data_IF_639073682466
#
_entry.id   IF_639073682466
#
_cell.length_a   1.000
_cell.length_b   1.000
_cell.length_c   1.000
_cell.angle_alpha   90.00
_cell.angle_beta   90.00
_cell.angle_gamma   90.00
#
_symmetry.space_group_name_H-M   'P 1'
#
loop_
_entity.id
_entity.type
_entity.pdbx_description
1 polymer ?
#
# COMPACT_ATOMS: atom_id res chain seq x y z
N UNK A 1 -19.93 2.00 -10.77
CA UNK A 1 -19.23 0.64 -10.04
C UNK A 1 -19.82 0.38 -8.79
N UNK A 2 -19.90 -0.65 -8.53
CA UNK A 2 -20.32 -1.64 -7.74
C UNK A 2 -19.25 -1.48 -6.50
N UNK A 3 -18.61 -1.05 -6.00
CA UNK A 3 -17.25 -0.49 -5.32
C UNK A 3 -16.67 0.70 -5.38
N UNK A 4 -15.61 1.02 -4.23
CA UNK A 4 -14.85 1.75 -4.03
C UNK A 4 -14.18 1.54 -3.10
N UNK A 5 -12.44 2.07 -3.73
CA UNK A 5 -11.53 2.03 -3.40
C UNK A 5 -11.60 2.60 -1.50
N UNK A 6 -10.93 1.61 -0.87
CA UNK A 6 -10.68 2.11 0.24
C UNK A 6 -9.04 3.27 0.23
N UNK A 7 -8.86 4.38 0.79
CA UNK A 7 -7.87 5.32 0.69
C UNK A 7 -7.45 5.08 2.19
N UNK A 8 -6.77 3.93 2.28
CA UNK A 8 -6.19 3.47 4.13
C UNK A 8 -4.86 4.29 4.18
N UNK A 9 -4.98 5.80 4.49
CA UNK A 9 -3.56 6.73 4.69
C UNK A 9 -3.10 6.77 6.34
N UNK A 10 -2.56 5.49 6.19
CA UNK A 10 -1.62 6.11 7.83
C UNK A 10 -0.25 7.03 7.14
N UNK A 11 -0.87 7.64 6.35
CA UNK A 11 0.53 8.87 5.40
C UNK A 11 0.13 10.13 6.02
N UNK A 12 1.08 10.30 7.34
CA UNK A 12 1.91 11.50 7.25
C UNK A 12 2.68 12.13 6.39
N UNK A 13 2.13 11.81 5.31
CA UNK A 13 2.84 12.35 3.94
C UNK A 13 1.51 12.76 3.15
N UNK A 14 0.03 12.40 3.68
CA UNK A 14 -1.09 13.26 3.20
C UNK A 14 -0.95 14.46 4.01
N UNK A 15 -0.86 15.47 3.32
CA UNK A 15 -1.67 17.12 3.54
C UNK A 15 -3.13 16.90 3.33
N UNK A 16 -3.57 16.97 4.70
CA UNK A 16 -5.07 17.81 4.87
C UNK A 16 -5.45 18.74 4.06
N UNK A 17 -6.53 18.68 3.49
CA UNK A 17 -6.87 20.09 2.41
C UNK A 17 -7.12 21.02 3.34
N UNK A 18 -6.07 21.96 3.00
CA UNK A 18 -5.90 23.46 3.35
C UNK A 18 -4.45 23.38 4.28
N UNK A 19 -3.81 22.30 4.65
CA UNK A 19 -2.63 22.18 5.79
C UNK A 19 -1.39 21.76 4.78
N UNK A 20 -0.24 23.23 4.96
CA UNK A 20 1.29 22.81 3.91
C UNK A 20 1.97 22.27 5.16
N UNK A 21 1.94 20.79 5.07
CA UNK A 21 3.49 20.78 5.75
C UNK A 21 4.80 20.98 5.08
N UNK A 22 5.64 21.56 6.37
CA UNK A 22 7.11 21.84 5.53
C UNK A 22 8.48 20.87 6.56
N UNK A 23 8.86 21.42 5.90
CA UNK A 23 10.18 21.15 6.02
C UNK A 23 11.71 22.00 5.97
N UNK A 24 12.69 21.84 6.87
CA UNK A 24 13.97 22.59 6.91
C UNK A 24 15.17 21.89 5.70
N UNK A 25 15.40 22.60 5.18
CA UNK A 25 16.08 22.87 3.72
C UNK A 25 17.19 23.95 3.88
N UNK A 26 18.95 23.29 3.99
CA UNK A 26 19.68 24.32 4.24
C UNK A 26 19.73 25.22 2.07
N UNK A 27 20.13 26.88 2.73
CA UNK A 27 20.21 27.23 1.25
C UNK A 27 21.23 28.23 1.46
N UNK A 28 21.64 28.94 0.12
CA UNK A 28 22.37 30.01 -0.11
C UNK A 28 22.13 30.98 -0.73
N UNK A 29 22.78 32.17 -0.49
CA UNK A 29 22.22 33.14 -1.47
C UNK A 29 23.23 33.81 -2.74
N UNK A 30 22.94 34.01 -3.47
CA UNK A 30 24.15 34.29 -4.60
C UNK A 30 23.65 35.74 -5.20
N UNK A 31 24.42 36.22 -5.43
CA UNK A 31 23.96 37.85 -6.43
C UNK A 31 24.47 37.51 -7.59
N UNK A 32 25.35 36.73 -8.27
CA UNK A 32 25.47 36.91 -9.35
C UNK A 32 24.94 35.90 -9.98
N UNK A 33 24.47 35.96 -11.43
CA UNK A 33 23.73 34.60 -12.53
C UNK A 33 25.02 33.89 -12.53
N UNK A 34 25.98 34.04 -12.96
CA UNK A 34 27.49 32.97 -13.31
C UNK A 34 27.45 32.31 -12.07
N UNK A 35 27.77 33.09 -10.79
CA UNK A 35 27.89 32.08 -10.05
C UNK A 35 26.38 31.03 -9.35
N UNK A 36 25.22 31.63 -9.52
CA UNK A 36 24.65 31.17 -9.49
C UNK A 36 24.18 29.03 -9.91
N UNK A 37 24.62 29.44 -11.88
CA UNK A 37 24.52 28.58 -12.34
C UNK A 37 25.43 27.97 -12.34
N UNK A 38 26.71 28.12 -11.43
CA UNK A 38 27.64 27.22 -11.46
C UNK A 38 26.87 26.81 -9.63
N UNK A 39 26.24 26.87 -9.36
CA UNK A 39 25.96 26.40 -7.96
C UNK A 39 25.03 25.01 -8.18
N UNK A 40 23.91 25.51 -9.13
CA UNK A 40 22.74 24.77 -9.78
C UNK A 40 23.67 23.37 -10.05
N UNK A 41 25.14 23.82 -11.43
CA UNK A 41 26.04 22.57 -11.88
C UNK A 41 26.50 21.50 -10.83
N UNK A 42 27.37 22.56 -9.48
CA UNK A 42 27.28 22.10 -8.51
C UNK A 42 26.25 20.49 -7.93
N UNK A 43 25.41 21.20 -7.63
CA UNK A 43 24.43 20.36 -6.63
C UNK A 43 24.23 19.39 -7.79
N UNK A 44 23.62 19.68 -8.86
CA UNK A 44 23.15 18.38 -9.74
C UNK A 44 24.58 17.61 -10.64
N UNK A 45 25.75 17.56 -10.16
CA UNK A 45 27.39 16.04 -10.24
C UNK A 45 27.00 16.23 -8.53
N UNK A 46 26.71 16.65 -7.21
CA UNK A 46 26.76 16.07 -6.14
C UNK A 46 25.70 14.84 -5.70
N UNK A 47 24.69 14.52 -6.72
CA UNK A 47 23.78 14.00 -7.05
C UNK A 47 23.22 12.52 -6.42
N UNK A 48 22.74 12.22 -5.27
CA UNK A 48 22.09 10.78 -5.03
C UNK A 48 21.18 11.15 -3.47
N UNK A 49 20.60 12.15 -3.40
CA UNK A 49 19.71 12.00 -2.37
C UNK A 49 18.72 13.62 -2.28
N UNK A 50 19.05 13.89 -3.71
CA UNK A 50 17.83 15.36 -4.01
C UNK A 50 16.34 14.74 -4.47
N UNK A 51 16.31 13.29 -4.68
CA UNK A 51 15.02 13.05 -4.81
C UNK A 51 13.92 13.52 -4.28
N UNK A 52 14.04 14.24 -2.98
CA UNK A 52 13.34 14.40 -2.10
C UNK A 52 13.00 16.00 -2.18
N UNK A 53 13.47 16.77 -3.22
CA UNK A 53 13.38 17.93 -3.39
C UNK A 53 12.76 18.16 -4.61
N UNK A 54 12.89 17.26 -5.68
CA UNK A 54 12.30 17.73 -7.25
C UNK A 54 11.36 18.02 -7.36
N UNK A 55 9.77 18.61 -6.22
CA UNK A 55 8.77 19.27 -6.58
C UNK A 55 9.44 20.63 -6.31
N UNK A 56 10.29 20.77 -6.10
CA UNK A 56 10.71 22.32 -5.46
C UNK A 56 11.02 23.11 -6.57
N UNK A 57 10.86 24.16 -7.08
CA UNK A 57 11.65 25.23 -8.16
C UNK A 57 13.54 25.17 -7.18
N UNK A 58 14.32 24.70 -7.76
CA UNK A 58 16.08 24.95 -6.83
C UNK A 58 16.07 26.48 -6.94
N UNK A 59 15.96 27.11 -7.51
CA UNK A 59 15.95 28.78 -7.19
C UNK A 59 15.11 29.51 -6.70
N UNK A 60 14.78 30.61 -5.72
CA UNK A 60 13.99 32.00 -6.33
C UNK A 60 14.64 33.06 -6.52
N UNK A 61 13.93 34.12 -6.94
CA UNK A 61 15.12 35.71 -7.31
C UNK A 61 13.82 36.03 -6.46
N UNK A 62 14.58 36.98 -5.04
CA UNK A 62 13.90 37.95 -4.54
C UNK A 62 15.09 38.90 -3.98
N UNK A 63 14.13 40.16 -3.69
CA UNK A 63 15.09 41.48 -3.11
C UNK A 63 15.56 40.34 -1.56
N UNK A 64 16.84 41.42 -1.36
CA UNK A 64 17.46 40.97 0.22
C UNK A 64 16.62 42.10 0.90
N UNK A 65 16.19 41.67 2.15
CA UNK A 65 15.09 42.51 2.90
C UNK A 65 15.98 43.61 3.89
N UNK A 66 17.21 43.73 3.84
CA UNK A 66 18.04 44.83 5.00
C UNK A 66 18.79 45.89 2.99
N UNK A 67 19.18 45.14 2.08
CA UNK A 67 20.02 46.05 0.64
C UNK A 67 18.98 46.18 0.04
N UNK A 68 17.85 45.68 -0.14
CA UNK A 68 16.73 45.67 -1.36
C UNK A 68 17.37 45.92 -2.20
N UNK A 69 18.76 44.95 -2.72
CA UNK A 69 18.93 44.68 -4.00
C UNK A 69 18.86 42.95 -4.49
N UNK A 70 18.67 42.85 -5.38
CA UNK A 70 18.52 41.71 -6.06
C UNK A 70 19.37 40.38 -5.85
N UNK A 71 18.81 39.68 -5.24
CA UNK A 71 19.23 38.16 -4.88
C UNK A 71 18.41 36.94 -5.22
N UNK A 72 19.66 35.51 -5.69
CA UNK A 72 18.80 34.77 -6.11
C UNK A 72 19.35 33.76 -4.64
N UNK A 73 17.91 33.26 -4.28
CA UNK A 73 18.55 31.90 -3.02
C UNK A 73 18.44 30.41 -3.77
N UNK A 74 19.34 29.79 -3.69
CA UNK A 74 19.61 28.48 -4.36
C UNK A 74 18.85 27.29 -2.88
N UNK A 75 18.15 26.53 -3.54
CA UNK A 75 18.57 25.20 -2.40
C UNK A 75 18.95 23.99 -2.50
N UNK A 76 19.86 23.92 -1.23
CA UNK A 76 21.05 23.00 -1.23
C UNK A 76 20.66 21.61 -0.84
N UNK A 77 20.47 21.08 0.07
CA UNK A 77 19.89 19.44 0.83
C UNK A 77 19.24 19.60 2.31
N UNK A 78 18.33 18.49 2.32
CA UNK A 78 17.67 18.89 3.75
C UNK A 78 18.42 18.48 4.37
N UNK A 79 18.05 19.14 6.12
CA UNK A 79 18.90 19.63 6.92
C UNK A 79 19.53 18.17 7.87
N UNK A 80 18.41 16.94 7.29
CA UNK A 80 18.37 15.45 7.72
C UNK A 80 19.66 15.02 7.29
N UNK A 81 20.38 15.41 5.96
CA UNK A 81 21.56 15.22 4.88
C UNK A 81 22.78 16.30 6.09
N UNK A 82 23.87 15.88 5.53
CA UNK A 82 25.17 15.98 5.86
C UNK A 82 25.25 17.13 4.87
N UNK A 83 25.32 18.39 5.39
CA UNK A 83 25.94 19.98 4.24
C UNK A 83 26.84 19.15 2.93
N UNK A 84 26.79 19.39 1.74
CA UNK A 84 28.19 19.48 0.73
C UNK A 84 29.05 20.43 0.96
N UNK A 85 30.11 20.35 1.15
CA UNK A 85 31.54 21.12 1.18
C UNK A 85 31.02 21.74 -0.12
N UNK A 86 30.77 23.25 0.43
CA UNK A 86 30.93 24.26 -1.02
C UNK A 86 31.99 24.94 -1.41
N UNK A 87 31.76 25.40 -2.74
CA UNK A 87 32.69 26.24 -3.70
C UNK A 87 33.36 27.29 -2.54
N UNK A 88 34.74 27.42 -2.50
CA UNK A 88 35.16 28.75 -2.16
C UNK A 88 34.32 30.08 -2.67
N UNK A 89 34.12 30.69 -1.54
CA UNK A 89 33.72 32.36 -2.24
C UNK A 89 32.15 32.23 -1.82
N UNK A 90 31.70 31.29 -1.54
CA UNK A 90 29.96 30.64 -1.49
C UNK A 90 29.75 31.78 0.30
N UNK A 91 28.35 32.36 -0.05
CA UNK A 91 28.19 32.93 1.48
C UNK A 91 27.70 31.95 2.12
N UNK A 92 27.09 32.28 3.57
CA UNK A 92 27.28 30.97 4.56
C UNK A 92 26.07 30.80 4.56
N UNK A 93 25.91 29.02 4.37
CA UNK A 93 24.36 28.78 4.21
C UNK A 93 23.59 28.98 5.53
N UNK A 94 22.44 28.97 5.32
CA UNK A 94 21.26 29.18 6.21
C UNK A 94 20.31 28.35 5.35
N UNK A 95 18.79 28.09 7.14
CA UNK A 95 17.82 27.16 6.78
C UNK A 95 16.49 28.20 6.07
N UNK A 96 16.17 27.33 5.23
CA UNK A 96 14.85 27.65 5.07
C UNK A 96 13.70 26.62 5.16
N UNK A 97 12.72 27.42 5.62
CA UNK A 97 11.28 26.23 5.67
C UNK A 97 10.70 26.03 4.30
N UNK A 98 10.45 25.03 3.33
CA UNK A 98 9.98 24.73 2.44
C UNK A 98 8.79 23.70 2.74
N UNK A 99 7.77 23.51 1.54
CA UNK A 99 7.06 22.51 1.28
C UNK A 99 7.45 21.02 1.42
N UNK A 100 7.11 20.15 2.18
CA UNK A 100 7.83 18.84 2.30
C UNK A 100 6.91 18.10 0.67
N UNK A 101 5.95 18.14 0.73
CA UNK A 101 5.78 17.91 -0.65
C UNK A 101 4.91 18.54 -1.55
N UNK A 102 5.18 18.05 -3.32
CA UNK A 102 4.47 18.78 -4.21
C UNK A 102 2.87 18.68 -4.21
N UNK A 103 2.35 20.27 -4.74
CA UNK A 103 1.16 20.24 -4.97
C UNK A 103 0.53 18.90 -5.90
N UNK A 104 -0.63 18.61 -5.26
CA UNK A 104 -1.30 17.67 -6.31
C UNK A 104 -2.53 18.14 -6.65
N UNK A 105 -2.72 19.50 -6.38
CA UNK A 105 -3.84 19.93 -6.78
C UNK A 105 -3.89 21.25 -7.19
N UNK A 106 -4.45 21.90 -8.25
CA UNK A 106 -3.90 23.61 -8.29
C UNK A 106 -4.54 24.67 -7.29
N UNK A 107 -4.81 24.00 -6.76
CA UNK A 107 -5.47 25.12 -5.60
C UNK A 107 -4.72 25.16 -4.26
N UNK A 108 -3.55 24.00 -4.33
CA UNK A 108 -2.42 23.85 -3.59
C UNK A 108 -1.60 25.04 -3.67
N UNK A 109 -0.92 25.26 -4.87
CA UNK A 109 -0.13 25.93 -5.56
C UNK A 109 -0.14 27.01 -4.97
N UNK A 110 -1.20 27.73 -4.98
CA UNK A 110 -0.47 29.30 -4.12
C UNK A 110 -0.72 29.41 -2.46
N UNK A 111 -1.45 28.42 -1.83
CA UNK A 111 -0.60 28.26 -0.66
C UNK A 111 0.14 27.81 -0.40
N UNK A 112 1.29 26.54 -1.20
CA UNK A 112 2.67 26.59 -0.68
C UNK A 112 3.52 27.27 -1.38
N UNK A 113 3.34 27.91 -2.76
CA UNK A 113 4.29 29.11 -2.95
C UNK A 113 4.05 30.03 -2.47
N UNK A 114 3.34 30.38 -1.01
CA UNK A 114 3.79 31.00 0.06
C UNK A 114 4.85 31.17 0.89
N UNK A 115 5.89 29.64 0.88
CA UNK A 115 6.85 29.33 1.35
C UNK A 115 7.82 29.71 0.48
N UNK A 116 7.46 28.36 -0.39
CA UNK A 116 8.72 28.12 -1.52
C UNK A 116 7.84 27.91 -3.29
N UNK A 117 8.17 28.30 -4.25
CA UNK A 117 7.83 28.24 -5.37
C UNK A 117 8.28 26.42 -5.47
N UNK A 118 6.84 26.40 -5.87
CA UNK A 118 6.54 24.88 -6.10
C UNK A 118 6.04 24.42 -7.77
N UNK A 119 6.67 23.17 -8.12
CA UNK A 119 6.20 22.64 -9.39
C UNK A 119 5.05 21.74 -8.97
N UNK A 120 3.77 22.13 -9.99
CA UNK A 120 3.45 20.93 -10.05
C UNK A 120 3.75 19.31 -10.58
N UNK A 121 4.02 19.57 -9.40
CA UNK A 121 4.17 17.69 -9.57
C UNK A 121 2.87 16.84 -8.65
N UNK A 122 1.86 16.76 -9.90
CA UNK A 122 0.79 15.55 -9.47
C UNK A 122 1.83 14.66 -8.92
N UNK A 123 2.25 14.68 -7.28
CA UNK A 123 1.99 12.83 -6.85
C UNK A 123 1.12 12.02 -7.97
N UNK A 124 1.32 11.09 -8.30
CA UNK A 124 0.66 10.25 -8.88
C UNK A 124 -0.59 9.65 -8.53
N UNK A 125 -1.42 10.95 -8.18
CA UNK A 125 -3.04 10.32 -8.22
C UNK A 125 -3.01 9.25 -8.74
N UNK A 126 -2.44 7.87 -7.90
CA UNK A 126 -3.01 6.81 -8.76
C UNK A 126 -4.56 6.65 -9.32
N UNK A 127 -4.41 6.94 -10.18
CA UNK A 127 -5.66 7.44 -11.01
C UNK A 127 -6.14 6.11 -10.96
N UNK A 128 -7.90 6.02 -10.49
CA UNK A 128 -7.82 4.33 -9.90
C UNK A 128 -8.30 3.69 -11.32
N UNK A 129 -7.79 2.59 -11.55
CA UNK A 129 -7.66 1.65 -12.66
C UNK A 129 -8.81 2.22 -12.93
N UNK A 130 -9.12 2.47 -14.38
CA UNK A 130 -10.40 2.03 -15.41
C UNK A 130 -10.73 0.80 -15.15
N UNK A 131 -11.73 0.54 -14.63
CA UNK A 131 -12.25 -1.00 -14.77
C UNK A 131 -13.30 -0.81 -16.24
N UNK A 132 -12.81 -2.04 -16.84
CA UNK A 132 -13.58 -2.72 -18.24
C UNK A 132 -14.85 -3.11 -17.31
N UNK A 133 -16.46 -3.04 -18.35
CA UNK A 133 -17.45 -3.95 -18.23
C UNK A 133 -17.17 -5.13 -17.33
N UNK A 134 -16.16 -6.06 -18.01
CA UNK A 134 -15.85 -7.02 -18.00
C UNK A 134 -15.01 -7.83 -16.68
N UNK A 135 -14.42 -6.93 -16.63
CA UNK A 135 -13.81 -6.47 -15.23
C UNK A 135 -14.90 -6.01 -13.76
N UNK A 136 -15.70 -5.35 -13.73
CA UNK A 136 -16.61 -4.86 -12.87
C UNK A 136 -17.43 -6.41 -12.72
N UNK A 137 -17.69 -6.88 -13.80
CA UNK A 137 -18.83 -8.05 -13.89
C UNK A 137 -18.10 -9.38 -13.28
N UNK A 138 -16.60 -9.67 -13.32
CA UNK A 138 -15.99 -10.23 -12.87
C UNK A 138 -16.36 -9.92 -11.28
N UNK A 139 -15.84 -9.12 -10.80
CA UNK A 139 -15.89 -8.58 -9.77
C UNK A 139 -17.09 -9.46 -8.77
N UNK A 140 -18.35 -8.61 -9.55
CA UNK A 140 -20.02 -8.89 -9.25
C UNK A 140 -20.00 -10.47 -8.69
N UNK A 141 -19.42 -11.21 -9.97
CA UNK A 141 -20.07 -12.77 -9.91
C UNK A 141 -18.62 -13.74 -8.60
N UNK A 142 -17.46 -12.49 -8.36
CA UNK A 142 -16.69 -13.13 -6.75
C UNK A 142 -17.22 -12.75 -5.99
N UNK A 143 -17.90 -11.47 -5.85
CA UNK A 143 -18.79 -11.21 -4.32
C UNK A 143 -20.14 -12.45 -4.21
N UNK A 144 -20.73 -12.33 -5.34
CA UNK A 144 -22.04 -13.49 -5.36
C UNK A 144 -21.34 -14.65 -4.92
N UNK A 145 -20.38 -15.25 -5.13
CA UNK A 145 -20.04 -16.65 -5.18
C UNK A 145 -19.48 -16.60 -3.65
N UNK A 146 -18.67 -15.43 -2.67
CA UNK A 146 -18.49 -15.71 -1.39
C UNK A 146 -19.55 -15.09 -0.59
N UNK A 147 -20.78 -14.26 -0.97
CA UNK A 147 -21.98 -14.34 -0.31
C UNK A 147 -22.68 -15.52 -0.27
N UNK A 148 -22.71 -16.25 -1.25
CA UNK A 148 -23.89 -18.10 -1.39
C UNK A 148 -22.42 -18.86 -0.63
N UNK A 149 -21.18 -19.01 -0.39
CA UNK A 149 -20.64 -19.63 0.46
C UNK A 149 -20.83 -19.35 1.71
N UNK A 150 -20.84 -17.94 2.42
CA UNK A 150 -21.14 -17.12 3.57
C UNK A 150 -23.04 -17.76 4.34
N UNK A 151 -23.82 -18.22 3.38
CA UNK A 151 -25.13 -18.50 3.33
C UNK A 151 -24.92 -19.67 4.29
N UNK A 152 -24.24 -20.47 3.17
CA UNK A 152 -23.77 -22.34 3.23
C UNK A 152 -23.44 -22.45 4.61
N UNK A 153 -21.66 -21.44 4.78
CA UNK A 153 -21.72 -21.65 6.39
C UNK A 153 -22.83 -21.70 7.47
N UNK A 154 -23.75 -20.53 7.35
CA UNK A 154 -24.40 -20.31 8.29
C UNK A 154 -25.37 -21.53 8.43
N UNK A 155 -25.92 -22.10 7.38
CA UNK A 155 -26.72 -23.49 7.62
C UNK A 155 -26.15 -24.48 7.84
N UNK A 156 -25.18 -24.56 8.39
CA UNK A 156 -24.25 -25.82 8.70
C UNK A 156 -24.12 -25.35 9.69
N UNK A 157 -24.38 -24.33 10.33
CA UNK A 157 -23.81 -23.86 12.08
C UNK A 157 -22.96 -22.94 12.23
N UNK A 158 -22.06 -22.63 11.41
CA UNK A 158 -20.57 -21.98 10.98
C UNK A 158 -21.07 -20.47 11.29
N UNK A 159 -20.35 -19.42 11.49
CA UNK A 159 -20.28 -18.21 11.31
C UNK A 159 -20.33 -17.77 9.58
N UNK A 160 -20.88 -16.96 9.56
CA UNK A 160 -21.30 -16.54 8.05
C UNK A 160 -20.14 -15.46 7.42
N UNK A 161 -19.00 -16.02 7.98
CA UNK A 161 -17.87 -15.48 7.09
C UNK A 161 -17.22 -16.31 6.41
N UNK A 162 -16.91 -15.62 5.16
CA UNK A 162 -16.10 -16.55 3.90
C UNK A 162 -15.35 -15.40 2.83
N UNK A 163 -14.42 -16.73 2.18
CA UNK A 163 -13.05 -16.37 1.74
C UNK A 163 -13.05 -16.86 0.37
N UNK A 164 -13.06 -16.19 -0.98
CA UNK A 164 -13.19 -16.56 -2.03
C UNK A 164 -11.51 -16.21 -2.62
N UNK A 165 -10.49 -16.75 -3.21
CA UNK A 165 -9.49 -16.09 -4.30
C UNK A 165 -9.58 -16.80 -5.54
N UNK A 166 -9.20 -15.67 -6.39
CA UNK A 166 -9.37 -15.91 -7.71
C UNK A 166 -8.41 -14.88 -8.40
N UNK A 167 -8.00 -15.50 -9.67
CA UNK A 167 -7.27 -14.84 -10.39
C UNK A 167 -8.05 -14.75 -12.00
N UNK A 168 -8.05 -13.28 -12.86
CA UNK A 168 -8.56 -13.14 -14.24
C UNK A 168 -7.51 -13.93 -15.03
N UNK A 169 -6.56 -13.92 -14.49
CA UNK A 169 -5.64 -14.29 -15.50
C UNK A 169 -5.05 -15.50 -15.40
N UNK A 170 -5.46 -16.17 -14.41
CA UNK A 170 -5.27 -17.81 -14.25
C UNK A 170 -6.35 -18.09 -13.50
N UNK A 171 -8.00 -18.53 -14.67
CA UNK A 171 -8.83 -18.82 -14.32
C UNK A 171 -8.62 -20.20 -12.95
N UNK A 172 -7.51 -20.86 -13.08
CA UNK A 172 -7.42 -22.72 -12.24
C UNK A 172 -7.33 -22.50 -11.06
N UNK A 173 -6.95 -21.07 -10.71
CA UNK A 173 -6.78 -20.46 -9.02
C UNK A 173 -8.12 -20.30 -9.02
N UNK A 174 -8.89 -21.36 -7.66
CA UNK A 174 -10.16 -20.80 -7.20
C UNK A 174 -10.37 -21.28 -5.98
N UNK A 175 -10.32 -20.78 -5.17
CA UNK A 175 -10.13 -21.44 -3.76
C UNK A 175 -11.04 -20.37 -2.89
N UNK A 176 -11.98 -21.68 -2.47
CA UNK A 176 -13.39 -21.11 -1.14
C UNK A 176 -13.36 -21.56 0.07
N UNK A 177 -13.42 -20.82 0.86
CA UNK A 177 -13.39 -21.67 2.07
C UNK A 177 -14.31 -20.15 3.38
N UNK A 178 -14.46 -21.11 4.55
CA UNK A 178 -15.12 -20.56 5.50
C UNK A 178 -14.62 -20.18 6.76
N UNK A 179 -15.36 -19.05 7.44
CA UNK A 179 -15.09 -19.19 8.64
C UNK A 179 -14.95 -20.90 9.84
N UNK A 180 -14.39 -21.31 10.50
CA UNK A 180 -14.55 -22.61 10.49
C UNK A 180 -14.58 -22.75 12.69
N UNK A 181 -14.64 -21.31 13.32
CA UNK A 181 -14.22 -21.32 14.62
C UNK A 181 -15.31 -21.87 15.88
N UNK A 182 -16.45 -22.49 15.03
CA UNK A 182 -17.33 -23.26 15.68
C UNK A 182 -16.74 -24.22 15.22
N UNK A 183 -17.12 -25.04 14.34
CA UNK A 183 -16.90 -26.14 13.77
C UNK A 183 -15.21 -27.19 14.67
N UNK A 184 -14.61 -26.45 14.98
CA UNK A 184 -13.22 -26.63 14.98
C UNK A 184 -13.03 -26.69 16.81
N UNK A 185 -13.33 -25.66 17.44
CA UNK A 185 -13.05 -25.19 18.67
C UNK A 185 -12.14 -24.29 18.48
N UNK A 186 -11.69 -23.86 17.53
CA UNK A 186 -10.09 -22.99 17.24
C UNK A 186 -10.21 -21.49 17.08
N UNK A 187 -9.71 -20.58 17.89
CA UNK A 187 -10.26 -19.27 17.55
C UNK A 187 -9.64 -18.38 16.46
N UNK A 188 -8.57 -18.97 15.70
CA UNK A 188 -7.57 -18.43 14.97
C UNK A 188 -7.91 -19.25 13.09
N UNK A 189 -9.32 -20.04 13.25
CA UNK A 189 -10.27 -20.34 12.18
C UNK A 189 -10.68 -19.93 11.42
N UNK A 190 -10.42 -18.09 10.90
CA UNK A 190 -11.08 -17.55 10.36
C UNK A 190 -11.11 -17.93 9.03
N UNK A 191 -12.00 -17.37 7.64
CA UNK A 191 -12.17 -17.94 6.66
C UNK A 191 -11.15 -17.13 5.89
N UNK A 192 -10.54 -16.41 5.84
CA UNK A 192 -9.18 -15.99 5.66
C UNK A 192 -7.78 -16.51 5.75
N UNK A 193 -7.15 -17.11 7.12
CA UNK A 193 -6.62 -18.07 7.41
C UNK A 193 -6.91 -19.33 6.77
N UNK A 194 -8.17 -19.78 6.83
CA UNK A 194 -8.09 -21.17 6.62
C UNK A 194 -8.36 -21.36 4.25
N UNK A 195 -8.43 -20.33 3.62
CA UNK A 195 -7.71 -19.82 2.83
C UNK A 195 -6.49 -19.67 2.55
N UNK A 196 -5.93 -19.11 2.93
CA UNK A 196 -4.30 -19.16 2.86
C UNK A 196 -3.70 -20.38 3.22
N UNK A 197 -3.97 -21.26 4.22
CA UNK A 197 -3.73 -22.92 4.31
C UNK A 197 -4.63 -23.75 3.09
N UNK A 198 -5.62 -23.66 2.70
CA UNK A 198 -5.81 -24.32 2.01
C UNK A 198 -4.93 -24.16 0.18
N UNK A 199 -4.86 -22.90 0.13
CA UNK A 199 -3.79 -22.42 -0.83
C UNK A 199 -2.45 -23.05 -0.47
N UNK A 200 -2.01 -22.99 0.35
CA UNK A 200 -0.62 -23.48 1.07
C UNK A 200 -0.47 -25.07 0.54
N UNK A 201 -1.44 -25.85 0.82
CA UNK A 201 -1.66 -27.65 0.98
C UNK A 201 -1.51 -27.99 -0.45
N UNK A 202 -2.19 -27.09 -1.46
CA UNK A 202 -2.57 -27.37 -2.95
C UNK A 202 -1.50 -26.97 -3.67
N UNK A 203 -0.45 -26.13 -3.20
CA UNK A 203 1.33 -25.88 -4.29
C UNK A 203 2.03 -26.99 -3.34
N UNK A 204 2.61 -27.22 -4.39
CA UNK A 204 4.07 -28.56 -3.58
C UNK A 204 4.90 -27.43 -2.91
N UNK A 205 5.30 -28.51 -2.49
CA UNK A 205 6.43 -27.84 -1.26
C UNK A 205 7.51 -27.32 -1.75
N UNK A 206 7.98 -26.09 -1.52
CA UNK A 206 8.87 -25.12 -1.96
C UNK A 206 10.34 -25.83 -1.38
N UNK A 207 10.79 -26.05 -2.48
CA UNK A 207 12.65 -26.40 -2.23
C UNK A 207 13.85 -25.53 -1.85
N UNK A 208 13.24 -24.63 -1.65
CA UNK A 208 13.71 -23.36 -1.05
C UNK A 208 14.11 -23.73 0.31
N UNK A 209 15.41 -23.92 1.23
CA UNK A 209 16.27 -24.40 2.15
C UNK A 209 16.23 -23.22 2.84
N UNK A 210 15.42 -21.93 2.68
CA UNK A 210 15.46 -20.50 3.66
C UNK A 210 14.25 -20.49 4.37
N UNK A 211 13.33 -21.35 4.23
CA UNK A 211 11.96 -21.25 5.11
C UNK A 211 12.10 -21.99 6.14
N UNK A 212 11.27 -21.62 7.16
CA UNK A 212 11.72 -22.67 8.40
C UNK A 212 10.97 -23.96 7.65
N UNK A 213 11.86 -25.12 7.91
CA UNK A 213 11.29 -26.27 7.88
C UNK A 213 10.50 -26.84 8.83
N UNK A 214 9.31 -27.29 8.49
CA UNK A 214 8.87 -28.47 8.90
C UNK A 214 9.50 -29.65 9.16
N UNK A 215 9.90 -30.21 10.43
CA UNK A 215 10.71 -31.53 10.90
C UNK A 215 10.04 -31.74 12.42
N UNK A 216 9.83 -33.41 12.39
CA UNK A 216 10.48 -34.50 11.50
C UNK A 216 8.96 -35.78 11.76
N UNK A 217 9.00 -36.85 10.96
CA UNK A 217 9.68 -37.44 10.71
C UNK A 217 8.86 -38.40 9.77
N UNK A 218 9.33 -38.84 8.21
CA UNK A 218 9.07 -40.11 8.00
C UNK A 218 10.01 -39.94 6.73
N UNK A 219 10.81 -40.97 6.58
CA UNK A 219 12.00 -41.52 5.52
C UNK A 219 11.23 -41.83 4.48
N UNK A 220 11.54 -41.57 3.16
CA UNK A 220 10.97 -42.01 2.16
C UNK A 220 11.95 -42.50 1.58
N UNK A 221 11.30 -44.43 1.54
CA UNK A 221 12.05 -45.51 1.11
C UNK A 221 12.20 -44.99 -0.24
N UNK A 222 13.08 -45.59 -1.01
CA UNK A 222 13.94 -45.65 -2.52
C UNK A 222 13.26 -45.47 -3.54
N UNK A 223 13.47 -44.53 -4.81
CA UNK A 223 13.28 -44.52 -5.92
C UNK A 223 11.99 -43.76 -6.48
N UNK A 224 12.27 -42.02 -6.69
CA UNK A 224 11.45 -41.78 -7.74
C UNK A 224 13.01 -41.14 -8.53
N UNK A 225 12.37 -41.21 -9.51
CA UNK A 225 13.02 -40.69 -10.88
C UNK A 225 13.85 -38.96 -10.39
N UNK A 226 14.56 -38.90 -10.31
CA UNK A 226 15.16 -37.14 -10.48
C UNK A 226 15.15 -36.61 -11.75
N UNK A 227 13.80 -36.43 -12.57
CA UNK A 227 13.84 -35.09 -13.25
C UNK A 227 14.75 -33.98 -13.64
N UNK A 228 15.28 -33.69 -14.43
CA UNK A 228 16.50 -31.97 -14.25
C UNK A 228 15.73 -31.31 -13.51
N UNK A 229 16.90 -30.56 -12.48
CA UNK A 229 16.75 -29.57 -11.72
C UNK A 229 15.40 -28.77 -12.50
N UNK A 230 14.39 -28.12 -11.28
CA UNK A 230 13.75 -26.64 -12.36
C UNK A 230 15.13 -25.52 -11.69
N UNK A 231 14.89 -24.90 -12.50
CA UNK A 231 15.59 -23.07 -12.14
C UNK A 231 15.31 -23.01 -10.53
N UNK A 232 16.20 -22.08 -10.04
CA UNK A 232 15.54 -21.97 -8.80
C UNK A 232 14.56 -20.68 -8.96
N UNK A 233 13.81 -20.65 -7.93
CA UNK A 233 12.50 -19.78 -7.47
C UNK A 233 13.41 -18.51 -7.35
N UNK A 234 13.01 -17.68 -8.28
CA UNK A 234 13.59 -15.67 -8.17
C UNK A 234 13.15 -15.71 -6.48
N UNK A 235 13.58 -14.72 -5.66
CA UNK A 235 13.68 -13.74 -4.71
C UNK A 235 11.93 -13.79 -5.31
N UNK A 236 10.96 -13.63 -4.42
CA UNK A 236 9.40 -13.14 -4.55
C UNK A 236 8.80 -14.04 -5.66
N UNK A 237 8.93 -15.39 -6.01
CA UNK A 237 8.47 -16.19 -6.41
C UNK A 237 7.20 -17.10 -6.15
N UNK A 238 7.74 -17.31 -4.48
CA UNK A 238 7.44 -18.41 -3.88
C UNK A 238 5.74 -17.97 -3.12
N UNK A 239 5.84 -16.54 -3.17
CA UNK A 239 4.44 -16.40 -2.29
C UNK A 239 3.37 -16.51 -2.96
N UNK A 240 2.71 -17.37 -1.76
CA UNK A 240 1.27 -17.63 -1.43
C UNK A 240 0.02 -17.20 -2.77
N UNK A 241 -0.02 -15.79 -2.86
CA UNK A 241 -1.14 -14.91 -2.82
C UNK A 241 -0.61 -14.05 -3.72
N UNK A 242 0.41 -13.62 -4.34
CA UNK A 242 0.91 -13.05 -5.49
C UNK A 242 0.30 -12.78 -6.71
N UNK A 243 -0.08 -11.83 -7.35
CA UNK A 243 -1.17 -11.53 -8.40
C UNK A 243 -2.29 -11.82 -8.03
N UNK A 244 -2.69 -12.54 -6.72
CA UNK A 244 -4.22 -12.84 -6.61
C UNK A 244 -5.37 -12.03 -6.46
N UNK A 245 -6.53 -11.94 -6.44
CA UNK A 245 -7.79 -11.05 -5.89
C UNK A 245 -8.09 -12.16 -4.85
N UNK A 246 -8.57 -11.60 -3.58
CA UNK A 246 -9.49 -12.29 -2.81
C UNK A 246 -10.90 -11.03 -2.02
N UNK A 247 -11.88 -11.87 -2.19
CA UNK A 247 -13.13 -11.51 -1.99
C UNK A 247 -13.53 -12.57 -0.21
N UNK A 248 -14.42 -11.52 0.11
CA UNK A 248 -14.48 -12.05 1.31
C UNK A 248 -15.55 -10.88 1.84
N UNK A 249 -16.87 -11.91 2.83
CA UNK A 249 -18.12 -11.31 3.06
C UNK A 249 -17.96 -9.81 4.00
N UNK A 250 -16.78 -10.10 5.26
CA UNK A 250 -16.67 -8.87 6.20
C UNK A 250 -14.85 -8.89 5.99
N UNK A 251 -15.00 -7.53 6.09
CA UNK A 251 -13.58 -6.58 6.61
C UNK A 251 -12.77 -7.95 7.65
N UNK A 252 -11.61 -8.29 6.93
CA UNK A 252 -10.87 -9.14 7.63
C UNK A 252 -10.05 -8.21 9.13
N UNK A 253 -10.03 -9.09 9.73
CA UNK A 253 -9.65 -8.42 11.50
C UNK A 253 -7.74 -8.02 11.14
N UNK A 254 -7.46 -7.51 12.22
CA UNK A 254 -5.82 -7.46 12.35
C UNK A 254 -4.74 -8.33 11.78
N UNK A 255 -5.57 -9.64 12.27
CA UNK A 255 -4.84 -10.96 12.35
C UNK A 255 -4.74 -11.71 11.08
N UNK A 256 -6.03 -11.79 10.40
CA UNK A 256 -5.80 -11.76 9.10
C UNK A 256 -5.91 -10.62 7.56
N UNK A 257 -5.40 -9.20 7.92
CA UNK A 257 -5.06 -8.48 7.29
C UNK A 257 -3.66 -8.73 7.19
N UNK A 258 -2.90 -8.93 8.50
CA UNK A 258 -1.24 -9.16 8.59
C UNK A 258 -1.02 -10.53 7.78
N UNK A 259 -1.84 -11.52 7.69
CA UNK A 259 -1.74 -12.50 7.29
C UNK A 259 -1.45 -12.52 5.52
N UNK A 260 -2.75 -11.45 5.18
CA UNK A 260 -2.42 -11.20 3.58
C UNK A 260 -1.50 -10.58 3.26
N UNK A 261 -1.03 -9.61 3.81
CA UNK A 261 0.12 -8.49 3.91
C UNK A 261 1.40 -9.85 3.72
N UNK A 262 1.63 -11.03 4.55
CA UNK A 262 2.70 -11.59 4.24
C UNK A 262 3.06 -12.53 3.31
N UNK A 263 1.48 -12.57 2.86
CA UNK A 263 1.09 -13.78 1.72
C UNK A 263 1.11 -12.81 0.34
N UNK A 264 1.52 -11.37 -0.05
CA UNK A 264 1.87 -10.79 -0.86
C UNK A 264 0.22 -10.55 -2.05
N UNK A 265 -0.61 -11.03 -1.63
CA UNK A 265 -2.36 -10.37 -2.00
C UNK A 265 -2.38 -9.26 -3.13
N UNK A 266 -2.36 -9.27 -4.15
CA UNK A 266 -2.44 -7.91 -4.89
C UNK A 266 -3.90 -7.20 -4.46
N UNK A 267 -4.93 -7.90 -4.27
CA UNK A 267 -6.00 -6.54 -3.88
C UNK A 267 -7.31 -7.72 -3.20
N UNK A 268 -7.49 -7.22 -2.67
CA UNK A 268 -8.99 -7.27 -1.57
C UNK A 268 -10.12 -7.07 -1.83
N UNK A 269 -11.22 -7.61 -1.86
CA UNK A 269 -12.90 -6.76 -2.22
C UNK A 269 -13.75 -7.79 -0.77
N UNK A 270 -14.21 -6.49 -0.33
CA UNK A 270 -15.15 -6.93 1.53
C UNK A 270 -16.16 -6.31 0.89
N UNK A 271 -17.69 -7.15 1.54
CA UNK A 271 -19.11 -6.20 1.44
C UNK A 271 -18.77 -5.21 3.06
N UNK A 272 -19.25 -6.15 3.94
CA UNK A 272 -19.26 -5.26 5.43
C UNK A 272 -17.86 -5.09 5.85
N UNK A 273 -18.11 -3.55 6.48
CA UNK A 273 -17.32 -3.24 7.48
C UNK A 273 -17.05 -3.95 8.87
N UNK A 274 -16.12 -3.78 9.33
CA UNK A 274 -15.92 -4.64 10.84
C UNK A 274 -15.27 -3.55 12.08
N UNK A 275 -15.96 -1.96 12.30
CA UNK A 275 -15.48 -1.16 12.99
C UNK A 275 -15.00 -1.71 13.75
N UNK A 276 -14.95 -2.51 14.97
CA UNK A 276 -13.90 -2.39 16.10
C UNK A 276 -13.06 -3.60 15.80
N UNK A 277 -12.97 -4.53 14.87
CA UNK A 277 -12.01 -5.73 15.17
C UNK A 277 -11.31 -5.55 13.13
N UNK A 278 -11.72 -4.72 12.34
CA UNK A 278 -11.65 -4.54 11.20
C UNK A 278 -10.47 -3.87 11.04
N UNK A 279 -9.26 -4.63 9.91
CA UNK A 279 -7.54 -4.65 10.18
C UNK A 279 -7.51 -3.40 8.35
N UNK A 280 -8.39 -3.32 8.22
CA UNK A 280 -8.00 -2.55 6.65
C UNK A 280 -8.28 -1.11 7.10
N UNK A 281 -9.37 -0.96 7.64
CA UNK A 281 -10.16 0.34 7.68
C UNK A 281 -10.72 0.87 8.88
N UNK A 282 -11.09 -0.03 9.72
CA UNK A 282 -12.22 -0.51 10.73
C UNK A 282 -11.14 0.07 12.05
N UNK A 283 -10.65 -0.64 13.15
CA UNK A 283 -10.08 -0.83 14.54
C UNK A 283 -8.41 -0.02 13.97
N UNK A 284 -7.90 -0.65 12.90
CA UNK A 284 -6.39 -0.37 12.29
C UNK A 284 -6.29 -0.42 10.92
N UNK A 285 -5.57 0.20 10.15
CA UNK A 285 -5.04 0.56 9.60
C UNK A 285 -3.75 -0.27 8.54
N UNK A 286 -3.91 -1.70 8.83
CA UNK A 286 -2.43 -2.42 9.05
C UNK A 286 -2.02 -2.30 7.18
N UNK A 287 -2.62 -2.17 6.30
CA UNK A 287 -2.35 -1.95 5.07
C UNK A 287 -1.53 -0.96 4.70
N UNK A 288 -1.61 0.44 5.72
CA UNK A 288 -1.45 1.50 5.69
C UNK A 288 0.23 2.21 6.77
N UNK A 289 0.70 0.40 7.13
CA UNK A 289 1.31 0.88 8.64
C UNK A 289 3.20 1.06 7.60
N UNK A 290 3.80 2.25 8.10
CA UNK A 290 4.94 2.53 8.07
C UNK A 290 5.70 1.50 8.31
N UNK A 291 6.90 1.08 7.48
CA UNK A 291 7.58 -0.04 7.52
C UNK A 291 7.11 -1.58 7.00
N UNK A 292 5.96 -1.45 6.42
CA UNK A 292 5.86 -2.95 5.94
C UNK A 292 5.98 -2.52 4.34
N UNK A 293 7.01 -4.02 4.01
CA UNK A 293 7.11 -4.28 2.93
C UNK A 293 6.36 -4.72 1.71
N UNK A 294 5.30 -4.48 1.85
CA UNK A 294 4.37 -4.65 0.76
C UNK A 294 3.15 -4.26 1.17
N UNK A 295 2.45 -3.71 -0.12
CA UNK A 295 1.01 -3.07 0.05
C UNK A 295 -0.02 -3.72 -0.96
N UNK A 296 -1.26 -3.49 -0.82
CA UNK A 296 -2.42 -4.73 -1.21
C UNK A 296 -3.45 -3.10 -1.74
N UNK A 297 -4.19 -3.27 -2.83
CA UNK A 297 -5.03 -2.55 -2.64
C UNK A 297 -6.79 -2.71 -2.28
N UNK A 298 -7.25 -2.24 -1.53
CA UNK A 298 -8.74 -2.79 -0.41
C UNK A 298 -9.88 -1.77 -1.05
N UNK A 299 -10.80 -2.59 -1.97
CA UNK A 299 -11.90 -2.27 -1.98
C UNK A 299 -13.39 -2.67 -1.36
N UNK A 300 -13.81 -1.86 -1.09
CA UNK A 300 -15.11 -1.91 -0.29
C UNK A 300 -16.58 -1.84 -1.19
N UNK A 301 -17.43 -2.98 -1.26
CA UNK A 301 -18.48 -3.52 -2.18
C UNK A 301 -19.51 -1.99 -1.29
N UNK A 302 -20.39 -1.18 -2.27
CA UNK A 302 -21.41 -0.59 -2.25
C UNK A 302 -22.56 -0.56 -2.43
N UNK A 303 -22.91 -1.48 -3.26
CA UNK A 303 -24.44 -1.69 -3.98
C UNK A 303 -25.08 -2.91 -2.41
N UNK A 304 -26.30 -2.23 -2.54
CA UNK A 304 -27.28 -3.15 -1.49
C UNK A 304 -26.94 -4.80 -1.97
N UNK A 305 -26.71 -5.34 -1.20
CA UNK A 305 -26.93 -6.89 -1.20
C UNK A 305 -28.24 -7.72 -1.08
N UNK A 306 -29.48 -6.78 -0.41
CA UNK A 306 -30.46 -6.84 -0.17
C UNK A 306 -31.05 -8.22 -1.23
N UNK A 307 -30.82 -8.07 -1.75
CA UNK A 307 -31.63 -9.06 -3.15
C UNK A 307 -30.42 -10.48 -3.29
N UNK A 308 -28.97 -10.05 -2.74
CA UNK A 308 -27.85 -11.17 -2.67
C UNK A 308 -27.69 -11.37 -1.69
N UNK A 309 -27.92 -11.31 -0.19
CA UNK A 309 -27.75 -11.52 1.32
C UNK A 309 -28.91 -12.12 2.10
N UNK A 310 -30.28 -11.75 1.47
CA UNK A 310 -31.54 -11.69 2.19
C UNK A 310 -31.57 -11.33 3.77
N UNK A 311 -30.29 -10.36 4.17
CA UNK A 311 -30.32 -9.76 5.61
C UNK A 311 -29.75 -10.72 6.42
N UNK A 312 -29.29 -11.96 5.83
CA UNK A 312 -28.94 -12.61 6.75
C UNK A 312 -27.31 -13.04 7.09
N UNK A 313 -26.79 -12.26 6.93
CA UNK A 313 -24.98 -11.90 6.75
C UNK A 313 -24.26 -11.48 8.14
N UNK A 314 -25.15 -10.83 8.99
CA UNK A 314 -25.08 -9.72 9.61
C UNK A 314 -24.51 -11.02 11.23
N UNK A 315 -22.99 -10.38 11.64
CA UNK A 315 -22.76 -10.91 12.50
C UNK A 315 -22.79 -9.96 13.55
N UNK A 316 -23.02 -10.97 15.12
CA UNK A 316 -23.54 -10.41 16.08
C UNK A 316 -21.94 -9.34 16.75
N UNK A 317 -22.43 -8.06 17.41
CA UNK A 317 -21.18 -7.55 17.85
C UNK A 317 -20.49 -8.35 18.82
N UNK A 318 -20.85 -9.82 18.74
CA UNK A 318 -19.81 -10.51 20.16
C UNK A 318 -18.60 -11.27 19.13
N UNK A 319 -18.81 -11.22 17.85
CA UNK A 319 -18.12 -11.32 16.94
C UNK A 319 -16.87 -10.46 16.45
N UNK A 320 -17.52 -8.87 16.11
CA UNK A 320 -16.75 -7.72 16.61
C UNK A 320 -16.59 -7.05 17.62
N UNK A 321 -15.81 -7.92 18.73
CA UNK A 321 -15.20 -7.50 19.85
C UNK A 321 -13.87 -7.55 19.83
#
# INVERSE_FOLDING_TARGET
MPFTRMRLSVDDDEELDGQVKLMDVWAVDMRDSKQTSQMIAFIKKADRELESLKHLKRARRSLDPTTNEPKVTVLLAPTTTTLPILPEGTLKPYTVSVPRFGSSTPEQIPLKNAFWPTVYAPSQVTREPEWSKEGVEWVRRGIERVVGEARRAKSLGELPVACYVASPERPEISYLSTDTRISTAHPLRHAVINTIKTIAAALPPSDDPSGPAPTPATPPTAAEDLGPPKPPARNGEAYLLTNLTLFTTHEPCIMCTMALLHSRLKQIFFVYDMPRTGGCGGCAGVVGLRGVNHRFTVWKWTEKLSELDGGDLCVDESVDI
#
